data_IF_412138479999
#
_entry.id   IF_412138479999
#
_cell.length_a   1.000
_cell.length_b   1.000
_cell.length_c   1.000
_cell.angle_alpha   90.00
_cell.angle_beta   90.00
_cell.angle_gamma   90.00
#
_symmetry.space_group_name_H-M   'P 1'
#
loop_
_entity.id
_entity.type
_entity.pdbx_description
1 polymer ?
#
# COMPACT_ATOMS: atom_id res chain seq x y z
N UNK A 1 61.85 25.24 4.46
CA UNK A 1 61.08 24.27 3.85
C UNK A 1 59.41 24.32 4.63
N UNK A 2 58.93 25.09 3.57
CA UNK A 2 57.38 25.27 4.64
C UNK A 2 56.30 23.95 3.86
N UNK A 3 56.48 23.10 4.34
CA UNK A 3 55.03 22.07 4.14
C UNK A 3 53.51 22.96 3.87
N UNK A 4 52.76 23.07 2.96
CA UNK A 4 51.83 23.21 2.51
C UNK A 4 50.81 21.76 2.67
N UNK A 5 49.29 22.11 3.84
CA UNK A 5 49.03 21.13 4.07
C UNK A 5 47.98 21.26 2.94
N UNK A 6 47.77 20.69 1.86
CA UNK A 6 46.61 20.93 0.89
C UNK A 6 45.37 20.08 1.56
N UNK A 7 44.44 21.04 2.01
CA UNK A 7 42.88 20.35 2.19
C UNK A 7 42.26 19.24 1.14
N UNK A 8 42.09 18.14 1.13
CA UNK A 8 41.36 17.57 -0.13
C UNK A 8 39.99 17.63 0.63
N UNK A 9 39.25 18.62 0.11
CA UNK A 9 37.56 18.35 0.67
C UNK A 9 36.84 17.34 -0.14
N UNK A 10 36.77 16.08 0.49
CA UNK A 10 35.48 15.33 -0.06
C UNK A 10 34.14 15.31 -0.43
N UNK A 11 33.93 16.04 -1.07
CA UNK A 11 32.56 15.90 -1.62
C UNK A 11 31.47 14.86 -1.23
N UNK A 12 31.68 14.41 -0.36
CA UNK A 12 29.97 13.25 -0.34
C UNK A 12 29.35 13.89 -0.79
N UNK A 13 29.00 13.79 -2.40
CA UNK A 13 27.80 13.21 -2.97
C UNK A 13 27.55 12.34 -2.82
N UNK A 14 26.23 12.48 -1.68
CA UNK A 14 24.76 11.98 -1.51
C UNK A 14 24.07 11.67 -2.63
N UNK A 15 24.33 10.66 -3.58
CA UNK A 15 23.64 10.02 -4.30
C UNK A 15 21.75 9.88 -3.31
N UNK A 16 21.18 10.54 -3.81
CA UNK A 16 19.51 10.26 -3.46
C UNK A 16 19.37 9.39 -4.37
N UNK A 17 19.48 7.34 -3.79
CA UNK A 17 18.33 6.89 -4.86
C UNK A 17 16.88 7.71 -4.72
N UNK A 18 16.63 7.57 -6.04
CA UNK A 18 15.39 8.25 -7.29
C UNK A 18 15.49 6.87 -6.92
N UNK A 19 14.50 5.92 -6.13
CA UNK A 19 13.80 4.41 -6.65
C UNK A 19 12.46 5.80 -7.39
N UNK A 20 12.44 5.00 -8.60
CA UNK A 20 11.75 5.82 -9.41
C UNK A 20 10.37 4.74 -9.22
N UNK A 21 9.63 5.35 -9.61
CA UNK A 21 8.32 4.49 -9.52
C UNK A 21 7.57 4.45 -10.83
N UNK A 22 7.97 3.92 -12.20
CA UNK A 22 7.96 3.63 -13.13
C UNK A 22 7.15 2.86 -13.55
N UNK A 23 6.97 1.28 -13.05
CA UNK A 23 6.26 0.43 -13.53
C UNK A 23 4.99 0.13 -12.24
N UNK A 24 4.09 -0.75 -12.65
CA UNK A 24 3.33 -1.73 -11.87
C UNK A 24 3.81 -2.98 -11.06
N UNK A 25 3.48 -2.87 -9.86
CA UNK A 25 4.45 -3.74 -9.12
C UNK A 25 3.20 -4.58 -8.18
N UNK A 26 2.89 -5.66 -7.26
CA UNK A 26 1.96 -5.94 -6.47
C UNK A 26 2.26 -5.30 -5.14
N UNK A 27 1.14 -4.46 -5.01
CA UNK A 27 0.95 -4.35 -3.60
C UNK A 27 0.44 -5.17 -2.41
N UNK A 28 -0.52 -6.10 -2.57
CA UNK A 28 -1.38 -7.03 -1.92
C UNK A 28 -1.09 -8.73 -2.08
N UNK A 29 -0.67 -9.18 -1.47
CA UNK A 29 -1.10 -10.75 -1.77
C UNK A 29 -1.57 -11.38 -0.81
N UNK A 30 -2.88 -12.52 -1.19
CA UNK A 30 -4.03 -12.77 -0.31
C UNK A 30 -3.94 -14.27 -0.68
N UNK A 31 -3.70 -15.23 0.16
CA UNK A 31 -3.63 -16.64 0.51
C UNK A 31 -4.42 -17.18 1.76
N UNK A 32 -5.68 -16.68 1.53
CA UNK A 32 -6.57 -17.15 2.91
C UNK A 32 -6.98 -18.70 2.56
N UNK A 33 -7.90 -19.21 3.20
CA UNK A 33 -8.95 -20.15 3.40
C UNK A 33 -9.56 -20.31 2.47
N UNK A 34 -10.01 -21.64 2.24
CA UNK A 34 -10.71 -22.13 1.16
C UNK A 34 -10.53 -21.47 -0.42
N UNK A 35 -11.07 -20.59 -0.70
CA UNK A 35 -11.39 -20.35 -2.69
C UNK A 35 -10.41 -18.35 -2.18
N UNK A 36 -10.49 -17.75 -1.09
CA UNK A 36 -9.55 -16.76 -0.91
C UNK A 36 -8.41 -16.70 -1.56
N UNK A 37 -8.55 -16.04 -2.85
CA UNK A 37 -7.26 -15.66 -3.44
C UNK A 37 -7.53 -14.43 -4.25
N UNK A 38 -6.44 -13.53 -3.92
CA UNK A 38 -6.29 -12.48 -4.77
C UNK A 38 -5.03 -11.61 -5.05
N UNK A 39 -4.56 -11.22 -5.66
CA UNK A 39 -3.10 -10.33 -6.24
C UNK A 39 -4.19 -8.84 -6.44
N UNK A 40 -3.19 -7.75 -5.50
CA UNK A 40 -3.15 -6.61 -5.76
C UNK A 40 -2.23 -5.56 -6.76
N UNK A 41 -2.27 -5.02 -7.50
CA UNK A 41 -1.30 -4.48 -8.72
C UNK A 41 -1.58 -2.81 -8.37
N UNK A 42 -0.66 -2.33 -7.91
CA UNK A 42 -0.57 -0.73 -7.52
C UNK A 42 0.24 -0.35 -8.94
N UNK A 43 -0.45 0.88 -9.55
CA UNK A 43 0.04 1.56 -10.23
C UNK A 43 0.54 3.28 -9.54
N UNK A 44 1.83 2.88 -9.29
CA UNK A 44 2.66 4.37 -8.74
C UNK A 44 3.56 5.59 -10.01
N UNK A 45 2.48 5.17 -11.18
CA UNK A 45 2.71 6.41 -12.18
C UNK A 45 1.89 7.42 -12.33
N UNK A 46 1.96 8.93 -12.91
CA UNK A 46 0.72 9.47 -13.02
C UNK A 46 -0.27 9.54 -14.50
N UNK A 47 -0.08 8.30 -14.52
CA UNK A 47 -1.10 7.87 -15.95
C UNK A 47 -1.63 6.62 -15.54
N UNK A 48 -2.53 7.00 -16.44
CA UNK A 48 -3.74 5.46 -16.32
C UNK A 48 -2.76 4.35 -17.40
N UNK A 49 -3.12 3.01 -16.64
CA UNK A 49 -2.52 1.83 -17.53
C UNK A 49 -2.72 1.07 -18.14
N UNK A 50 -3.04 0.53 -19.09
CA UNK A 50 -3.85 -0.32 -19.73
C UNK A 50 -3.52 -2.07 -19.32
N UNK A 51 -4.37 -2.92 -18.69
CA UNK A 51 -3.48 -3.93 -18.32
C UNK A 51 -3.77 -4.61 -19.45
N UNK A 52 -4.38 -4.66 -20.32
CA UNK A 52 -4.65 -5.69 -21.56
C UNK A 52 -2.68 -5.91 -22.28
N UNK A 53 -2.21 -5.40 -22.22
CA UNK A 53 -0.63 -5.53 -22.51
C UNK A 53 0.25 -6.18 -21.27
N UNK A 54 -0.64 -6.75 -20.11
CA UNK A 54 0.16 -7.14 -19.55
C UNK A 54 -0.46 -8.72 -18.79
N UNK A 55 0.34 -9.51 -18.09
CA UNK A 55 -0.34 -10.88 -17.69
C UNK A 55 0.35 -11.03 -15.98
N UNK A 56 -0.28 -11.93 -15.72
CA UNK A 56 -0.08 -12.92 -14.32
C UNK A 56 0.27 -14.28 -14.63
N UNK A 57 1.75 -15.02 -13.77
CA UNK A 57 1.94 -16.08 -14.45
C UNK A 57 1.84 -16.73 -13.05
N UNK A 58 1.74 -17.92 -12.68
CA UNK A 58 2.17 -18.51 -11.89
C UNK A 58 3.11 -20.18 -12.10
N UNK A 59 4.05 -20.16 -11.38
CA UNK A 59 4.61 -21.24 -11.39
C UNK A 59 4.78 -21.96 -10.53
N UNK A 60 4.30 -23.53 -10.61
CA UNK A 60 3.66 -24.32 -9.27
C UNK A 60 4.77 -25.17 -8.75
N UNK A 61 5.01 -25.17 -7.42
CA UNK A 61 5.85 -26.25 -6.76
C UNK A 61 7.27 -26.08 -7.26
N UNK A 62 7.75 -25.16 -7.54
CA UNK A 62 9.45 -24.62 -7.98
C UNK A 62 9.59 -25.45 -9.22
N UNK A 63 8.28 -24.95 -10.61
CA UNK A 63 8.54 -25.36 -11.41
C UNK A 63 8.91 -24.56 -12.41
N UNK A 64 8.91 -24.24 -13.46
CA UNK A 64 9.70 -23.50 -14.43
C UNK A 64 8.79 -23.16 -15.93
N UNK A 65 7.48 -23.74 -16.42
CA UNK A 65 6.79 -23.76 -16.65
C UNK A 65 5.08 -23.00 -16.02
N UNK A 66 4.96 -21.58 -17.03
CA UNK A 66 4.22 -20.76 -16.64
C UNK A 66 2.69 -21.22 -16.81
N UNK A 67 1.76 -20.93 -15.91
CA UNK A 67 0.39 -20.94 -16.14
C UNK A 67 -0.21 -19.55 -16.08
N UNK A 68 -0.41 -18.96 -17.17
CA UNK A 68 -0.26 -17.33 -17.45
C UNK A 68 -1.78 -17.09 -17.72
N UNK A 69 -2.15 -15.85 -17.06
CA UNK A 69 -3.45 -15.49 -17.51
C UNK A 69 -3.44 -13.79 -17.97
N UNK A 70 -3.17 -13.65 -19.28
CA UNK A 70 -3.60 -11.90 -19.69
C UNK A 70 -4.36 -11.57 -18.66
N UNK A 71 -4.26 -10.24 -18.11
CA UNK A 71 -4.87 -8.92 -17.45
C UNK A 71 -5.97 -8.01 -18.67
N UNK A 72 -7.26 -7.45 -18.45
CA UNK A 72 -7.72 -6.22 -18.53
C UNK A 72 -7.99 -4.94 -18.15
N UNK A 73 -8.45 -4.56 -18.45
CA UNK A 73 -8.94 -3.36 -17.94
C UNK A 73 -7.86 -1.93 -17.61
N UNK A 74 -8.69 -1.21 -16.59
CA UNK A 74 -7.35 0.09 -17.04
C UNK A 74 -7.19 0.30 -15.25
N UNK A 75 -6.34 1.00 -15.01
CA UNK A 75 -5.34 0.76 -13.60
C UNK A 75 -5.17 2.89 -13.30
N UNK A 76 -5.90 3.23 -12.66
CA UNK A 76 -5.75 5.36 -13.13
C UNK A 76 -4.68 5.41 -12.33
N UNK A 77 -3.89 6.34 -12.56
CA UNK A 77 -2.60 7.38 -11.45
C UNK A 77 -2.95 6.41 -10.42
N UNK A 78 -1.92 6.22 -9.83
CA UNK A 78 -2.01 5.85 -7.79
C UNK A 78 -2.93 5.00 -7.36
N UNK A 79 -4.02 4.64 -8.11
CA UNK A 79 -4.68 3.54 -7.61
C UNK A 79 -4.28 1.92 -7.50
N UNK A 80 -5.02 1.36 -7.29
CA UNK A 80 -4.83 -0.29 -7.24
C UNK A 80 -6.22 -1.02 -8.27
N UNK A 81 -5.61 -2.48 -8.55
CA UNK A 81 -6.40 -3.20 -9.47
C UNK A 81 -6.39 -4.48 -8.19
N UNK A 82 -7.30 -5.10 -8.74
CA UNK A 82 -7.83 -6.29 -7.38
C UNK A 82 -7.96 -7.55 -8.58
N UNK A 83 -6.81 -8.80 -8.55
CA UNK A 83 -7.60 -9.64 -9.37
C UNK A 83 -7.71 -11.05 -8.51
N UNK A 84 -8.87 -11.19 -8.78
CA UNK A 84 -9.32 -12.58 -7.66
C UNK A 84 -9.85 -14.01 -8.61
N UNK A 85 -9.33 -14.84 -8.02
CA UNK A 85 -9.86 -16.47 -8.14
C UNK A 85 -11.43 -15.99 -8.60
N UNK A 86 -11.49 -16.45 -9.41
CA UNK A 86 -13.36 -17.06 -10.29
C UNK A 86 -13.66 -18.59 -9.47
N UNK A 87 -14.45 -18.46 -8.65
CA UNK A 87 -14.94 -19.61 -8.02
C UNK A 87 -17.03 -19.27 -7.83
N UNK A 88 -17.47 -18.63 -8.37
CA UNK A 88 -18.23 -17.83 -8.26
C UNK A 88 -19.11 -19.06 -9.58
N UNK A 89 -20.08 -19.66 -8.93
CA UNK A 89 -21.15 -20.25 -10.05
C UNK A 89 -22.49 -19.73 -9.88
N UNK A 90 -22.77 -19.35 -11.74
CA UNK A 90 -23.79 -18.28 -12.18
C UNK A 90 -25.01 -19.32 -11.92
N UNK A 91 -25.22 -21.12 -11.88
CA UNK A 91 -26.38 -21.91 -12.09
C UNK A 91 -26.43 -22.09 -10.64
N UNK A 92 -25.50 -22.26 -9.57
CA UNK A 92 -25.92 -22.49 -8.18
C UNK A 92 -25.17 -24.17 -8.19
N UNK A 93 -25.06 -24.78 -9.23
CA UNK A 93 -25.06 -26.22 -9.49
C UNK A 93 -23.83 -26.64 -8.83
N UNK A 94 -23.17 -26.59 -8.54
CA UNK A 94 -21.30 -26.88 -7.80
C UNK A 94 -21.01 -26.80 -6.31
N UNK A 95 -20.16 -27.46 -5.83
CA UNK A 95 -20.09 -27.73 -4.16
C UNK A 95 -18.87 -26.94 -4.15
N UNK A 96 -18.38 -25.99 -4.84
CA UNK A 96 -17.06 -25.14 -4.52
C UNK A 96 -17.62 -24.13 -3.87
N UNK A 97 -16.90 -23.61 -2.39
CA UNK A 97 -17.20 -22.50 -2.13
C UNK A 97 -16.79 -21.35 -2.98
N UNK A 98 -17.28 -20.59 -3.26
CA UNK A 98 -16.73 -19.35 -3.77
C UNK A 98 -15.54 -18.31 -2.84
N UNK A 99 -15.03 -17.58 -2.90
CA UNK A 99 -14.66 -16.22 -2.16
C UNK A 99 -15.51 -15.92 -1.34
N UNK A 100 -15.30 -15.33 0.04
CA UNK A 100 -16.04 -14.58 0.81
C UNK A 100 -16.93 -13.72 0.50
N UNK A 101 -18.17 -13.40 0.54
CA UNK A 101 -19.13 -12.01 -0.16
C UNK A 101 -19.77 -11.69 0.96
N UNK A 102 -18.95 -11.95 2.51
CA UNK A 102 -19.16 -10.43 3.93
C UNK A 102 -20.45 -11.58 4.48
N UNK A 103 -21.11 -12.25 4.13
CA UNK A 103 -22.31 -13.02 4.34
C UNK A 103 -21.94 -13.99 4.99
N UNK A 104 -22.65 -14.43 6.14
CA UNK A 104 -22.39 -15.57 7.61
C UNK A 104 -23.81 -15.58 8.02
N UNK A 105 -24.38 -16.95 7.64
CA UNK A 105 -25.67 -17.53 8.05
C UNK A 105 -24.96 -18.71 8.63
N UNK A 106 -25.84 -18.35 10.46
CA UNK A 106 -25.92 -19.61 11.17
C UNK A 106 -27.50 -19.53 12.05
N UNK A 107 -27.37 -20.85 13.11
CA UNK A 107 -28.41 -20.90 13.48
C UNK A 107 -28.49 -20.53 15.12
N UNK A 108 -29.51 -19.53 15.49
CA UNK A 108 -29.63 -19.05 16.78
C UNK A 108 -29.83 -20.06 17.57
N UNK A 109 -28.98 -19.93 18.59
CA UNK A 109 -28.85 -21.61 19.62
C UNK A 109 -30.70 -21.14 20.18
N UNK A 110 -30.91 -19.91 20.09
CA UNK A 110 -31.93 -19.92 21.39
C UNK A 110 -33.04 -19.95 21.25
N UNK A 111 -33.45 -19.18 19.71
CA UNK A 111 -34.60 -18.97 18.82
C UNK A 111 -34.23 -20.56 17.95
N UNK A 112 -33.44 -20.89 17.19
CA UNK A 112 -33.28 -21.57 16.52
C UNK A 112 -34.33 -20.91 14.54
N UNK A 113 -33.39 -19.84 14.97
CA UNK A 113 -34.08 -19.10 13.79
C UNK A 113 -32.45 -19.13 12.75
N UNK A 114 -32.48 -18.75 11.44
CA UNK A 114 -31.12 -18.16 10.81
C UNK A 114 -31.66 -17.59 10.78
N UNK A 115 -30.12 -16.55 11.10
CA UNK A 115 -29.40 -15.35 11.13
C UNK A 115 -28.46 -15.20 9.92
N UNK A 116 -28.62 -13.98 9.38
CA UNK A 116 -27.84 -13.92 8.65
C UNK A 116 -27.22 -12.33 8.92
N UNK A 117 -25.89 -12.72 8.92
CA UNK A 117 -25.50 -10.83 9.00
C UNK A 117 -24.28 -10.50 7.95
N UNK A 118 -24.17 -9.32 7.67
CA UNK A 118 -23.04 -8.95 6.81
C UNK A 118 -21.82 -8.47 7.60
N UNK A 119 -20.24 -8.55 7.08
CA UNK A 119 -19.30 -7.76 7.97
C UNK A 119 -18.44 -7.50 6.27
N UNK A 120 -18.50 -6.01 5.96
CA UNK A 120 -17.85 -6.04 4.99
C UNK A 120 -16.04 -6.18 4.59
N UNK A 121 -15.60 -6.04 6.20
CA UNK A 121 -14.34 -6.68 6.15
C UNK A 121 -14.14 -7.81 6.09
N UNK A 122 -14.65 -9.31 5.59
CA UNK A 122 -14.59 -10.11 5.15
C UNK A 122 -15.27 -10.45 3.55
N UNK A 123 -15.72 -9.28 2.58
CA UNK A 123 -16.06 -9.03 1.98
C UNK A 123 -15.25 -8.99 0.45
N UNK A 124 -14.18 -10.30 0.00
CA UNK A 124 -13.28 -10.60 -0.46
C UNK A 124 -14.19 -10.06 -2.03
N UNK A 125 -14.99 -11.06 -1.88
CA UNK A 125 -15.54 -10.57 -3.89
C UNK A 125 -16.05 -9.12 -4.01
N UNK A 126 -16.33 -8.24 -2.86
CA UNK A 126 -16.51 -6.90 -3.57
C UNK A 126 -15.09 -6.03 -3.21
N UNK A 127 -14.64 -6.87 -3.25
CA UNK A 127 -12.63 -5.90 -3.55
C UNK A 127 -12.36 -6.32 -5.09
N UNK A 128 -12.88 -7.53 -5.84
CA UNK A 128 -12.02 -7.77 -7.07
C UNK A 128 -12.63 -6.94 -7.94
N UNK A 129 -11.80 -6.20 -8.75
CA UNK A 129 -11.99 -5.74 -10.20
C UNK A 129 -12.36 -6.79 -11.08
N UNK A 130 -11.04 -7.59 -11.16
CA UNK A 130 -11.52 -8.41 -12.31
C UNK A 130 -10.84 -10.30 -11.58
N UNK A 131 -12.18 -11.44 -12.28
CA UNK A 131 -12.19 -12.07 -11.28
C UNK A 131 -11.64 -13.42 -12.53
N UNK A 132 -10.54 -13.85 -12.68
CA UNK A 132 -9.94 -14.96 -13.53
C UNK A 132 -9.83 -16.83 -12.88
N UNK A 133 -9.44 -17.14 -14.28
CA UNK A 133 -9.38 -18.63 -13.63
C UNK A 133 -10.93 -19.07 -13.39
N UNK A 134 -11.99 -19.27 -13.85
CA UNK A 134 -13.12 -19.96 -13.73
C UNK A 134 -12.94 -21.17 -13.81
N UNK A 135 -13.37 -22.03 -12.52
CA UNK A 135 -13.71 -23.29 -13.24
C UNK A 135 -15.24 -23.86 -13.13
N UNK A 136 -15.72 -24.06 -14.05
CA UNK A 136 -16.60 -24.72 -14.45
C UNK A 136 -16.19 -26.23 -14.90
N UNK A 137 -15.98 -27.09 -14.12
CA UNK A 137 -15.83 -28.38 -14.67
C UNK A 137 -16.65 -29.55 -13.70
N UNK A 138 -17.62 -29.87 -13.83
CA UNK A 138 -18.15 -31.36 -13.99
C UNK A 138 -17.10 -32.37 -13.77
N UNK A 139 -16.35 -32.66 -13.30
CA UNK A 139 -15.36 -33.98 -13.51
C UNK A 139 -14.56 -34.09 -12.71
N UNK A 140 -13.98 -35.51 -12.14
CA UNK A 140 -13.20 -35.93 -11.33
C UNK A 140 -12.17 -35.85 -10.78
N UNK A 141 -11.72 -35.25 -11.58
CA UNK A 141 -10.15 -35.09 -10.98
C UNK A 141 -9.23 -33.93 -11.69
N UNK A 142 -8.90 -33.10 -10.46
CA UNK A 142 -8.47 -31.78 -10.25
C UNK A 142 -7.28 -31.39 -10.99
N UNK A 143 -6.38 -32.58 -11.65
CA UNK A 143 -5.16 -33.02 -12.30
C UNK A 143 -5.43 -32.82 -14.09
N UNK A 144 -6.84 -32.98 -14.51
CA UNK A 144 -7.17 -33.36 -15.28
C UNK A 144 -7.88 -31.69 -16.21
N UNK A 145 -7.05 -31.05 -15.67
CA UNK A 145 -8.02 -29.16 -15.77
C UNK A 145 -7.18 -28.88 -16.61
N UNK A 146 -6.52 -29.21 -17.79
CA UNK A 146 -5.77 -29.01 -18.74
C UNK A 146 -6.14 -27.72 -19.67
N UNK A 147 -7.29 -27.10 -19.41
CA UNK A 147 -7.75 -26.35 -20.42
C UNK A 147 -7.34 -24.67 -20.13
N UNK A 148 -7.58 -24.21 -18.82
CA UNK A 148 -7.67 -23.04 -18.20
C UNK A 148 -6.36 -22.62 -17.66
N UNK A 149 -5.89 -21.43 -17.66
CA UNK A 149 -4.82 -20.69 -16.50
C UNK A 149 -5.10 -20.98 -15.27
N UNK A 150 -4.27 -21.24 -14.81
CA UNK A 150 -4.39 -21.65 -13.26
C UNK A 150 -3.72 -20.66 -12.49
N UNK A 151 -3.49 -18.85 -12.79
CA UNK A 151 -2.75 -18.20 -11.94
C UNK A 151 -2.49 -18.50 -11.07
N UNK A 152 -4.22 -17.58 -10.74
CA UNK A 152 -4.85 -17.53 -9.28
C UNK A 152 -4.84 -18.88 -8.03
N UNK A 153 -4.68 -20.10 -8.60
CA UNK A 153 -4.21 -21.29 -7.79
C UNK A 153 -3.43 -21.50 -7.07
N UNK A 154 -2.77 -20.76 -6.41
CA UNK A 154 -1.24 -20.56 -5.49
C UNK A 154 -1.73 -20.42 -4.22
N UNK A 155 -0.73 -21.56 -3.65
CA UNK A 155 -1.46 -22.41 -2.17
C UNK A 155 -0.23 -22.27 -1.21
N UNK A 156 0.59 -20.92 -1.47
CA UNK A 156 1.99 -20.25 -0.78
C UNK A 156 3.00 -20.71 -0.90
N UNK A 157 3.33 -21.99 -1.71
CA UNK A 157 4.92 -22.29 -2.43
C UNK A 157 5.23 -22.21 -3.73
N UNK A 158 3.99 -21.26 -4.59
CA UNK A 158 4.19 -21.30 -5.78
C UNK A 158 5.20 -19.60 -6.22
N UNK A 159 6.14 -19.59 -6.87
CA UNK A 159 6.14 -18.52 -7.47
C UNK A 159 5.64 -17.52 -8.14
N UNK A 160 5.04 -16.39 -8.45
CA UNK A 160 3.98 -15.34 -9.34
C UNK A 160 4.86 -14.34 -9.59
N UNK A 161 4.52 -13.90 -11.05
CA UNK A 161 5.09 -12.80 -11.74
C UNK A 161 4.15 -11.69 -12.61
N UNK A 162 4.56 -10.63 -12.48
CA UNK A 162 3.22 -9.77 -13.50
C UNK A 162 4.32 -9.82 -14.41
N UNK A 163 4.10 -9.49 -15.91
CA UNK A 163 5.00 -9.60 -16.70
C UNK A 163 4.52 -8.45 -18.05
N UNK A 164 4.95 -8.41 -18.74
CA UNK A 164 4.64 -7.57 -19.83
C UNK A 164 4.52 -8.89 -21.02
N UNK A 165 3.28 -8.83 -21.26
CA UNK A 165 2.33 -10.11 -22.22
C UNK A 165 3.60 -10.20 -23.85
N UNK A 166 4.00 -11.06 -23.59
CA UNK A 166 4.62 -11.40 -25.18
C UNK A 166 6.08 -11.06 -25.42
N UNK A 167 6.75 -10.20 -24.07
CA UNK A 167 7.97 -9.26 -23.97
C UNK A 167 8.93 -10.61 -23.08
N UNK A 168 8.27 -11.30 -22.51
CA UNK A 168 9.48 -11.72 -21.84
C UNK A 168 9.82 -11.07 -20.31
N UNK A 169 9.58 -10.02 -20.57
CA UNK A 169 9.89 -8.86 -18.95
C UNK A 169 8.74 -9.19 -18.07
N UNK A 170 9.72 -9.51 -17.10
CA UNK A 170 9.10 -9.40 -15.37
C UNK A 170 9.03 -7.73 -14.88
N UNK A 171 8.30 -7.29 -14.11
CA UNK A 171 8.12 -6.30 -13.60
C UNK A 171 7.98 -6.30 -12.41
N UNK A 172 7.45 -7.58 -11.62
CA UNK A 172 7.67 -7.97 -10.43
C UNK A 172 7.13 -9.42 -10.48
N UNK A 173 7.66 -9.95 -8.75
CA UNK A 173 7.31 -11.00 -8.46
C UNK A 173 7.11 -11.89 -7.23
N UNK A 174 6.66 -12.61 -6.65
CA UNK A 174 6.11 -13.24 -5.43
C UNK A 174 6.97 -14.09 -5.29
N UNK A 175 8.16 -15.13 -4.89
CA UNK A 175 8.85 -16.21 -4.80
C UNK A 175 9.62 -16.40 -5.75
N UNK A 176 10.49 -17.37 -6.03
CA UNK A 176 11.26 -17.50 -6.95
C UNK A 176 10.83 -18.39 -7.74
N UNK A 177 11.10 -18.64 -8.99
CA UNK A 177 10.76 -18.86 -10.10
C UNK A 177 12.19 -20.23 -10.05
N UNK A 178 11.39 -21.63 -10.81
CA UNK A 178 12.36 -22.77 -10.07
C UNK A 178 12.73 -23.62 -9.14
N UNK A 179 12.06 -22.57 -7.66
CA UNK A 179 12.24 -23.66 -6.69
C UNK A 179 11.29 -23.74 -5.88
N UNK A 180 11.30 -24.54 -4.65
CA UNK A 180 9.86 -25.14 -3.86
C UNK A 180 10.30 -24.73 -2.30
N UNK A 181 9.97 -24.30 -2.07
CA UNK A 181 10.31 -23.53 -0.68
C UNK A 181 9.43 -24.92 0.18
N UNK A 182 8.90 -25.55 -0.31
CA UNK A 182 8.52 -26.94 0.51
C UNK A 182 6.75 -26.17 0.91
N UNK A 183 6.33 -25.63 1.64
CA UNK A 183 5.12 -25.17 2.38
C UNK A 183 4.74 -23.90 1.95
N UNK A 184 5.89 -23.21 2.25
CA UNK A 184 5.69 -21.37 2.44
C UNK A 184 6.87 -20.95 1.64
N UNK A 185 7.15 -19.77 1.32
CA UNK A 185 7.96 -18.84 1.23
C UNK A 185 8.47 -18.39 3.00
N UNK A 186 9.77 -18.22 3.32
CA UNK A 186 9.75 -18.11 4.70
C UNK A 186 10.73 -16.64 4.90
N UNK A 187 10.88 -15.77 6.08
CA UNK A 187 12.13 -15.36 6.27
C UNK A 187 13.39 -16.31 6.69
N UNK A 188 14.47 -15.35 6.92
CA UNK A 188 15.55 -15.69 7.39
C UNK A 188 15.71 -16.10 8.90
N UNK A 189 14.79 -16.38 9.16
CA UNK A 189 14.53 -17.35 11.18
C UNK A 189 13.69 -18.59 10.59
N UNK A 190 13.37 -18.64 9.15
CA UNK A 190 12.20 -19.56 8.88
C UNK A 190 11.01 -19.86 8.81
N UNK A 191 10.27 -18.70 9.61
CA UNK A 191 8.62 -18.36 9.67
C UNK A 191 7.89 -18.22 8.06
N UNK A 192 6.80 -18.86 8.57
CA UNK A 192 5.94 -18.70 7.21
C UNK A 192 5.61 -17.46 6.88
N UNK A 193 5.89 -17.35 5.72
CA UNK A 193 4.88 -15.92 5.13
C UNK A 193 4.12 -15.49 4.23
N UNK A 194 3.69 -16.50 2.99
CA UNK A 194 2.69 -16.72 2.45
C UNK A 194 2.06 -17.62 2.12
N UNK A 195 1.72 -18.73 3.12
CA UNK A 195 1.20 -19.92 3.33
C UNK A 195 0.20 -19.27 4.80
N UNK A 196 -1.72 -19.54 3.95
CA UNK A 196 -2.30 -19.04 5.22
C UNK A 196 -2.38 -17.61 5.62
N UNK A 197 -1.59 -16.66 4.77
CA UNK A 197 -1.68 -15.32 4.94
C UNK A 197 -1.88 -14.01 3.87
N UNK A 198 -1.95 -12.79 4.90
CA UNK A 198 -2.13 -11.85 3.25
C UNK A 198 -0.92 -11.42 3.31
N UNK A 199 -0.40 -11.19 2.83
CA UNK A 199 0.89 -9.90 2.58
C UNK A 199 0.69 -8.86 2.28
N UNK A 200 0.87 -7.81 2.55
CA UNK A 200 0.98 -6.20 2.40
C UNK A 200 2.17 -5.59 1.93
N UNK A 201 2.13 -4.88 0.69
CA UNK A 201 3.53 -4.56 -0.01
C UNK A 201 4.27 -2.74 1.24
N UNK A 202 5.49 -2.83 1.93
CA UNK A 202 5.70 -1.68 2.44
C UNK A 202 5.73 -0.63 1.31
N UNK A 203 5.41 0.34 2.34
CA UNK A 203 5.23 1.90 1.53
C UNK A 203 6.47 2.58 0.72
N UNK A 204 7.75 1.58 1.47
CA UNK A 204 8.85 2.24 0.94
C UNK A 204 10.00 1.30 -0.08
N UNK A 205 8.76 0.54 -0.37
CA UNK A 205 9.07 -0.72 -1.89
C UNK A 205 8.54 0.40 -2.67
N UNK A 206 9.20 1.26 -3.79
CA UNK A 206 9.00 2.43 -4.83
C UNK A 206 8.80 1.22 -6.08
N UNK A 207 9.33 -0.58 -6.52
CA UNK A 207 8.98 -0.74 -7.49
C UNK A 207 9.42 -2.25 -7.56
N UNK A 208 8.65 -3.13 -8.43
CA UNK A 208 8.73 -4.59 -8.27
C UNK A 208 10.11 -4.95 -8.59
N UNK A 209 10.51 -6.00 -8.16
CA UNK A 209 11.19 -7.16 -8.39
C UNK A 209 11.12 -7.84 -9.96
N UNK A 210 12.30 -6.82 -10.80
CA UNK A 210 12.46 -7.49 -12.28
C UNK A 210 12.73 -8.78 -12.64
N UNK A 211 13.58 -9.05 -11.48
CA UNK A 211 14.51 -10.55 -11.95
C UNK A 211 14.70 -11.27 -11.11
N UNK A 212 14.46 -12.73 -11.39
CA UNK A 212 14.65 -13.80 -10.65
C UNK A 212 15.52 -14.06 -9.08
N UNK A 213 15.48 -13.87 -8.31
CA UNK A 213 16.16 -13.49 -7.12
C UNK A 213 17.03 -14.68 -6.48
N UNK A 214 18.24 -14.38 -5.72
CA UNK A 214 18.77 -15.65 -5.66
C UNK A 214 18.12 -16.00 -4.46
N UNK A 215 17.32 -15.41 -3.61
CA UNK A 215 17.22 -15.64 -2.33
C UNK A 215 15.33 -14.90 -2.53
N UNK A 216 14.34 -15.37 -2.32
CA UNK A 216 13.07 -14.87 -1.57
C UNK A 216 12.92 -14.89 -0.61
N UNK A 217 13.04 -13.49 0.14
CA UNK A 217 12.99 -13.17 1.68
C UNK A 217 11.98 -12.26 1.96
N UNK A 218 10.79 -12.52 1.96
CA UNK A 218 9.58 -11.86 2.19
C UNK A 218 9.81 -10.75 3.15
N UNK A 219 10.08 -10.93 3.99
CA UNK A 219 10.37 -9.72 5.17
C UNK A 219 10.76 -8.49 4.45
N UNK A 220 12.02 -8.64 3.71
CA UNK A 220 12.45 -7.54 2.90
C UNK A 220 11.23 -6.16 2.53
N UNK A 221 10.25 -6.66 1.51
CA UNK A 221 9.69 -5.76 1.16
C UNK A 221 8.25 -5.84 1.50
N UNK A 222 7.69 -6.88 2.35
CA UNK A 222 6.16 -7.06 2.54
C UNK A 222 6.03 -7.43 4.26
N UNK A 223 5.00 -6.62 4.73
CA UNK A 223 4.99 -7.12 5.92
C UNK A 223 3.39 -8.21 5.95
N UNK A 224 3.62 -9.17 7.05
CA UNK A 224 2.50 -10.05 7.25
C UNK A 224 1.24 -9.85 7.81
N UNK A 225 0.10 -10.62 7.13
CA UNK A 225 -0.72 -10.27 8.12
C UNK A 225 -1.63 -11.51 8.10
N UNK A 226 -2.26 -11.85 9.15
CA UNK A 226 -3.30 -12.96 9.10
C UNK A 226 -3.78 -13.53 7.89
N UNK A 227 -4.40 -14.79 7.64
CA UNK A 227 -5.55 -15.03 6.69
C UNK A 227 -6.79 -14.27 6.89
N UNK A 228 -7.25 -14.19 5.48
CA UNK A 228 -7.88 -13.78 5.37
C UNK A 228 -8.35 -12.23 5.86
N UNK A 229 -7.37 -11.26 6.06
CA UNK A 229 -7.42 -9.80 6.03
C UNK A 229 -7.45 -9.24 4.47
N UNK A 230 -8.41 -8.51 4.48
CA UNK A 230 -8.96 -7.93 3.09
C UNK A 230 -9.27 -6.20 3.18
N UNK A 231 -9.07 -5.57 4.57
CA UNK A 231 -9.30 -4.64 4.67
C UNK A 231 -8.22 -3.34 4.13
N UNK A 232 -7.22 -4.06 3.38
CA UNK A 232 -6.29 -2.68 2.88
C UNK A 232 -6.48 -2.91 0.98
N UNK A 233 -7.04 -4.04 0.87
CA UNK A 233 -7.69 -3.67 -0.29
C UNK A 233 -8.38 -2.66 -1.48
N UNK A 234 -8.31 -2.29 -2.21
CA UNK A 234 -8.34 -1.31 -3.15
C UNK A 234 -7.65 0.33 -2.82
N UNK A 235 -6.48 -0.07 -2.10
CA UNK A 235 -5.56 0.88 -1.80
C UNK A 235 -4.28 0.29 -1.20
N UNK A 236 -3.30 1.82 -1.66
CA UNK A 236 -1.71 1.31 -1.20
C UNK A 236 -0.97 2.42 -1.21
N UNK A 237 -0.63 2.52 0.48
CA UNK A 237 0.49 3.60 0.58
C UNK A 237 1.35 3.83 0.07
N UNK A 238 1.78 4.20 -0.92
CA UNK A 238 3.41 4.17 -1.27
C UNK A 238 4.16 5.31 -1.14
N UNK A 239 5.75 5.85 -1.27
CA UNK A 239 6.20 7.00 -0.85
C UNK A 239 6.66 7.36 -2.35
N UNK A 240 5.83 7.05 -3.65
CA UNK A 240 5.87 7.19 -5.07
C UNK A 240 5.49 8.50 -5.32
N UNK A 241 4.44 8.97 -4.44
CA UNK A 241 3.87 10.45 -4.64
C UNK A 241 4.70 11.23 -3.91
N UNK A 242 5.49 12.21 -4.73
CA UNK A 242 6.44 13.20 -3.93
C UNK A 242 5.15 14.39 -3.67
N UNK A 243 4.21 14.44 -3.87
CA UNK A 243 2.86 15.10 -3.10
C UNK A 243 2.26 14.21 -1.78
N UNK A 244 2.49 12.71 -1.46
CA UNK A 244 2.54 12.00 -0.34
C UNK A 244 3.48 12.31 0.60
N UNK A 245 4.55 12.67 0.07
CA UNK A 245 5.42 13.85 1.37
C UNK A 245 4.48 14.58 1.96
N UNK A 246 3.54 14.61 3.15
CA UNK A 246 3.72 14.86 3.71
C UNK A 246 5.19 15.87 4.26
N UNK A 247 5.84 16.96 2.61
CA UNK A 247 6.79 17.85 3.47
C UNK A 247 6.27 18.50 4.28
N UNK A 248 6.66 17.78 5.66
CA UNK A 248 6.77 18.85 6.79
C UNK A 248 7.68 19.57 6.29
N UNK A 249 7.43 20.46 5.21
CA UNK A 249 8.43 21.40 5.03
C UNK A 249 9.34 22.13 5.87
N UNK A 250 10.91 21.16 5.83
CA UNK A 250 11.68 22.21 7.14
C UNK A 250 11.71 23.38 7.07
N UNK A 251 11.06 24.21 6.23
CA UNK A 251 10.54 25.57 6.39
C UNK A 251 9.43 25.71 7.27
N UNK A 252 9.68 24.97 8.48
CA UNK A 252 8.82 24.83 9.56
C UNK A 252 8.79 26.47 10.38
N UNK A 253 7.63 27.17 10.56
CA UNK A 253 7.87 28.68 11.38
C UNK A 253 8.12 28.10 12.59
N UNK A 254 9.30 28.82 13.11
CA UNK A 254 9.47 28.95 15.14
C UNK A 254 8.59 29.29 15.83
N UNK A 255 7.82 28.40 16.52
CA UNK A 255 7.15 29.18 17.67
C UNK A 255 6.78 29.16 18.79
N UNK A 256 7.09 29.71 19.87
CA UNK A 256 7.54 30.08 21.25
C UNK A 256 7.07 30.87 21.99
N UNK A 257 6.97 30.68 23.38
CA UNK A 257 5.82 31.45 24.22
C UNK A 257 6.75 31.96 25.38
N UNK A 258 6.98 32.74 25.99
CA UNK A 258 7.21 33.47 26.66
C UNK A 258 6.18 34.25 28.00
N UNK A 259 6.10 34.18 29.02
CA UNK A 259 5.35 35.43 29.95
C UNK A 259 3.50 35.84 28.85
N UNK A 260 2.78 34.60 28.46
CA UNK A 260 1.40 34.77 27.78
C UNK A 260 1.62 35.63 26.35
N UNK A 261 2.41 35.78 25.78
CA UNK A 261 3.01 36.38 24.04
C UNK A 261 3.27 34.88 23.75
N UNK A 262 2.57 34.95 22.14
CA UNK A 262 3.17 33.95 21.58
C UNK A 262 4.09 34.20 20.51
N UNK A 263 5.63 34.32 20.10
CA UNK A 263 6.50 34.60 18.97
C UNK A 263 6.32 33.51 18.03
N UNK A 264 5.69 34.04 16.43
CA UNK A 264 5.72 33.04 15.55
C UNK A 264 7.26 34.03 14.53
N UNK A 265 7.89 32.95 13.96
CA UNK A 265 8.99 33.58 13.10
C UNK A 265 9.24 32.61 12.00
N UNK A 266 9.04 33.12 10.54
CA UNK A 266 8.88 32.21 9.48
C UNK A 266 10.10 32.94 8.20
N UNK A 267 10.44 32.33 7.79
CA UNK A 267 12.04 32.36 6.59
C UNK A 267 11.42 33.27 5.78
N UNK A 268 10.11 33.32 5.45
CA UNK A 268 9.53 34.21 4.34
C UNK A 268 8.09 35.17 5.04
N UNK A 269 8.32 36.14 4.18
CA UNK A 269 7.31 36.99 4.68
C UNK A 269 5.92 36.66 5.12
N UNK A 270 5.41 36.72 6.24
CA UNK A 270 3.75 36.39 6.35
C UNK A 270 2.77 37.10 5.78
N UNK A 271 1.67 36.60 5.40
CA UNK A 271 0.75 37.59 4.99
C UNK A 271 -0.60 36.94 5.63
N UNK A 272 -0.80 36.42 6.31
CA UNK A 272 -1.87 35.72 6.97
C UNK A 272 -1.75 34.73 7.96
N UNK A 273 -2.06 35.05 9.49
CA UNK A 273 -2.04 34.75 10.56
C UNK A 273 -3.34 33.71 11.31
N UNK A 274 -3.64 32.72 11.37
CA UNK A 274 -4.68 32.37 11.86
C UNK A 274 -4.43 31.32 13.44
N UNK A 275 -5.06 31.35 14.37
CA UNK A 275 -5.04 30.49 15.63
C UNK A 275 -6.05 29.86 15.79
N UNK A 276 -6.51 28.49 16.18
CA UNK A 276 -7.74 28.14 16.68
C UNK A 276 -7.46 26.88 18.09
N UNK A 277 -8.51 27.10 18.45
CA UNK A 277 -8.21 25.63 20.20
C UNK A 277 -8.34 24.43 19.18
N UNK A 278 -8.49 23.56 20.27
CA UNK A 278 -8.79 21.67 19.48
C UNK A 278 -10.02 21.58 19.27
N UNK A 279 -11.29 22.80 19.58
CA UNK A 279 -12.70 22.59 19.11
C UNK A 279 -13.18 23.75 17.55
N UNK A 280 -11.91 23.94 17.37
CA UNK A 280 -11.72 24.76 15.82
C UNK A 280 -11.93 26.34 15.41
N UNK A 281 -11.90 26.87 17.19
CA UNK A 281 -12.65 28.00 17.86
C UNK A 281 -11.50 29.10 16.98
N UNK A 282 -11.78 29.76 16.06
CA UNK A 282 -10.96 30.89 15.90
C UNK A 282 -10.20 31.86 17.57
N UNK A 283 -9.41 32.13 17.68
CA UNK A 283 -8.67 32.60 18.85
C UNK A 283 -7.77 34.00 17.77
N UNK A 284 -7.48 33.79 17.20
CA UNK A 284 -6.76 34.94 16.15
C UNK A 284 -6.87 34.99 14.58
N UNK A 285 -6.78 36.53 14.04
CA UNK A 285 -7.27 36.22 13.05
C UNK A 285 -6.35 37.82 12.57
N UNK A 286 -5.45 37.63 11.52
CA UNK A 286 -5.07 38.99 10.92
C UNK A 286 -4.17 38.61 9.99
N UNK A 287 -4.42 39.62 8.39
CA UNK A 287 -3.27 39.92 7.61
C UNK A 287 -2.21 40.77 8.51
N UNK A 288 -1.21 39.79 7.78
CA UNK A 288 0.01 40.71 8.50
C UNK A 288 0.81 41.37 7.05
N UNK A 289 1.06 42.34 6.91
CA UNK A 289 1.71 43.28 5.95
C UNK A 289 3.53 42.63 5.87
N UNK A 290 3.81 41.84 5.28
CA UNK A 290 5.11 40.90 4.67
C UNK A 290 5.88 41.16 6.39
N UNK A 291 5.76 40.98 7.16
CA UNK A 291 6.64 40.64 8.44
C UNK A 291 6.96 38.97 8.32
N UNK A 292 8.26 38.99 8.68
CA UNK A 292 8.85 37.83 8.95
C UNK A 292 8.70 37.23 10.35
N UNK A 293 8.24 38.11 11.45
CA UNK A 293 7.77 37.82 13.12
C UNK A 293 6.97 38.61 13.25
N UNK A 294 5.73 37.66 14.24
CA UNK A 294 4.66 38.53 14.91
C UNK A 294 4.83 37.83 16.37
N UNK A 295 3.88 38.81 17.19
CA UNK A 295 4.03 38.62 18.61
C UNK A 295 2.00 38.75 18.85
N UNK A 296 2.22 37.79 19.18
CA UNK A 296 0.29 37.74 19.43
C UNK A 296 0.23 37.48 21.70
N UNK A 297 -0.53 38.50 21.26
CA UNK A 297 -1.07 38.42 23.19
C UNK A 297 -1.71 37.11 23.60
N UNK A 298 -1.51 36.34 24.44
CA UNK A 298 -1.87 35.00 24.47
C UNK A 298 -2.61 35.22 26.00
N UNK A 299 -4.11 35.67 26.05
CA UNK A 299 -4.78 35.28 26.92
C UNK A 299 -5.72 34.58 27.25
N UNK A 300 -4.98 33.54 26.91
CA UNK A 300 -5.86 32.57 26.47
C UNK A 300 -5.77 31.10 27.80
N UNK A 301 -6.42 29.74 27.61
CA UNK A 301 -6.70 29.02 28.88
C UNK A 301 -5.54 27.79 28.28
N UNK A 302 -5.35 27.34 29.38
CA UNK A 302 -4.22 26.21 29.18
C UNK A 302 -4.40 25.07 28.29
N UNK A 303 -3.64 24.69 27.07
CA UNK A 303 -4.27 24.00 26.21
C UNK A 303 -3.17 23.62 24.96
N UNK A 304 -4.18 23.02 23.71
CA UNK A 304 -3.69 23.16 22.44
C UNK A 304 -3.92 23.51 21.74
N UNK A 305 -3.10 24.49 21.06
CA UNK A 305 -3.89 25.71 19.78
C UNK A 305 -2.84 25.37 18.45
N UNK A 306 -4.02 25.40 17.11
CA UNK A 306 -3.20 25.49 15.89
C UNK A 306 -2.84 26.24 15.32
N UNK A 307 -2.08 26.59 14.55
CA UNK A 307 -1.70 27.85 14.45
C UNK A 307 -1.18 27.84 12.91
N UNK A 308 -2.25 28.40 11.79
CA UNK A 308 -2.06 28.87 10.22
C UNK A 308 -1.40 29.77 9.68
N UNK A 309 -0.50 29.87 8.88
CA UNK A 309 0.11 31.26 8.62
C UNK A 309 0.27 30.75 7.13
N UNK A 310 -0.09 31.82 6.34
CA UNK A 310 0.11 31.36 4.78
C UNK A 310 1.25 32.94 4.38
N UNK A 311 2.43 32.37 3.50
CA UNK A 311 3.13 32.91 2.76
C UNK A 311 3.16 33.13 1.28
N UNK A 312 4.22 33.28 0.70
CA UNK A 312 4.53 33.57 -0.52
C UNK A 312 4.28 32.16 -0.97
N UNK A 313 5.05 31.07 -0.12
CA UNK A 313 5.04 29.59 -0.88
C UNK A 313 4.29 28.65 -0.48
N UNK A 314 2.90 29.32 -0.13
CA UNK A 314 1.79 28.55 0.59
C UNK A 314 1.56 28.62 1.99
N UNK A 315 0.52 27.54 1.67
CA UNK A 315 0.33 27.57 3.51
C UNK A 315 0.50 26.84 4.53
N UNK A 316 1.50 27.14 5.99
CA UNK A 316 2.04 25.80 6.68
C UNK A 316 1.36 26.28 8.23
N UNK A 317 1.51 24.88 8.81
CA UNK A 317 0.33 24.80 10.07
C UNK A 317 1.27 24.24 11.32
N UNK A 318 1.48 24.55 12.07
CA UNK A 318 1.95 23.93 13.26
C UNK A 318 1.20 23.69 14.80
N UNK A 319 1.34 22.91 15.71
CA UNK A 319 0.49 22.96 16.78
C UNK A 319 1.65 23.46 18.21
N UNK A 320 0.86 24.09 19.13
CA UNK A 320 1.87 24.82 20.55
C UNK A 320 1.15 24.10 22.14
N UNK A 321 1.36 23.77 22.27
CA UNK A 321 0.84 23.55 23.97
C UNK A 321 0.92 25.45 24.78
N UNK A 322 0.23 26.04 24.94
CA UNK A 322 0.11 26.66 25.60
C UNK A 322 -0.08 26.42 26.95
N UNK A 323 0.53 27.06 28.15
CA UNK A 323 0.57 26.65 29.74
C UNK A 323 0.59 28.62 30.02
N UNK A 324 -0.48 29.19 31.35
CA UNK A 324 -0.19 30.05 31.41
C UNK A 324 1.04 29.85 32.83
N UNK A 325 2.15 30.46 33.06
CA UNK A 325 2.84 30.30 34.29
C UNK A 325 2.48 32.12 34.92
#
# INVERSE_FOLDING_TARGET
MKQLFTLLSIFLFSHLVQGQCTDLFFSEYVEGWSNNKALEIYNPTNESIDLSAYSISRYSNGGTSPSTTQLTGTIEPYSTFVVGLDKRNPDGEGFEAPMWDGYYTYTDSISGEEVTIYDADTDLQSKVDLFVNPVYYFGTNADSAAAFPTSLYFNGNDAITLDILGAGIVLDLIGKVGEDPGASWTDNDGNYWTKDHTLMRKANVLNGVSANPIVFDPALEWDSLPANTFINLGSHDCECNPNNQLLENQNAFIVSQKNGVIKIINNSPINYLKIYDINGKVIFQNRINNLNQIEVDNNQENGIYFISLIDDNGIKTKSIVILNE
#
